data_IF_166713410462
#
_entry.id   IF_166713410462
#
_cell.length_a   1.000
_cell.length_b   1.000
_cell.length_c   1.000
_cell.angle_alpha   90.00
_cell.angle_beta   90.00
_cell.angle_gamma   90.00
#
_symmetry.space_group_name_H-M   'P 1'
#
loop_
_entity.id
_entity.type
_entity.pdbx_description
1 polymer ?
#
# COMPACT_ATOMS: atom_id res chain seq x y z
N UNK A 1 -17.48 2.69 15.73
CA UNK A 1 -16.49 4.03 15.79
C UNK A 1 -15.84 4.18 17.08
N UNK A 2 -16.01 3.91 17.51
CA UNK A 2 -15.11 4.15 19.29
C UNK A 2 -13.93 3.52 19.43
N UNK A 3 -13.45 2.60 18.87
CA UNK A 3 -12.08 1.51 19.17
C UNK A 3 -11.04 1.87 18.32
N UNK A 4 -11.09 2.57 16.98
CA UNK A 4 -10.74 3.01 16.08
C UNK A 4 -10.45 4.55 15.57
N UNK A 5 -9.22 5.30 15.71
CA UNK A 5 -9.35 6.71 15.06
C UNK A 5 -9.35 6.77 13.88
N UNK A 6 -8.65 6.08 13.09
CA UNK A 6 -9.01 6.09 11.45
C UNK A 6 -9.08 4.49 10.77
N UNK A 7 -9.97 4.36 9.89
CA UNK A 7 -10.09 3.71 9.24
C UNK A 7 -9.36 3.65 8.00
N UNK A 8 -9.09 2.24 7.55
CA UNK A 8 -8.53 2.35 5.50
C UNK A 8 -9.52 1.23 5.08
N UNK A 9 -9.67 1.54 4.50
CA UNK A 9 -10.23 0.68 2.84
C UNK A 9 -8.93 0.29 2.07
N UNK A 10 -8.35 -0.82 1.80
CA UNK A 10 -7.25 -0.97 0.96
C UNK A 10 -8.27 -2.15 0.11
N UNK A 11 -7.65 -2.46 -1.23
CA UNK A 11 -7.42 -3.69 -2.06
C UNK A 11 -6.48 -4.56 -1.68
N UNK A 12 -6.30 -5.82 -2.22
CA UNK A 12 -5.47 -7.02 -1.85
C UNK A 12 -3.95 -6.61 -2.50
N UNK A 13 -4.31 -5.64 -3.50
CA UNK A 13 -3.05 -5.55 -4.10
C UNK A 13 -2.61 -3.96 -4.32
N UNK A 14 -2.54 -3.55 -2.74
CA UNK A 14 -2.13 -1.82 -2.62
C UNK A 14 -1.76 -2.16 -0.94
N UNK A 15 -0.40 -1.40 -0.52
CA UNK A 15 -0.56 -1.04 0.86
C UNK A 15 -0.26 0.51 0.62
N UNK A 16 -0.23 1.53 1.90
CA UNK A 16 0.05 2.08 2.37
C UNK A 16 1.43 2.19 3.09
N UNK A 17 2.10 2.44 2.35
CA UNK A 17 3.64 2.06 2.54
C UNK A 17 4.42 3.02 3.80
N UNK A 18 4.17 3.35 4.81
CA UNK A 18 5.17 4.38 5.45
C UNK A 18 6.32 4.20 5.07
N UNK A 19 7.41 5.19 4.87
CA UNK A 19 9.00 5.44 4.33
C UNK A 19 9.69 5.27 5.16
N UNK A 20 9.25 5.42 6.59
CA UNK A 20 10.10 5.48 8.04
C UNK A 20 9.21 4.98 8.77
N UNK A 21 9.96 3.65 9.90
CA UNK A 21 8.80 3.40 10.87
C UNK A 21 8.22 1.67 10.18
N UNK A 22 7.97 1.16 10.48
CA UNK A 22 6.76 -0.38 10.59
C UNK A 22 5.24 -0.12 10.50
N UNK A 23 5.07 0.91 11.34
CA UNK A 23 3.44 1.47 11.82
C UNK A 23 2.72 1.88 11.17
N UNK A 24 1.32 2.08 10.56
CA UNK A 24 0.81 3.16 10.76
C UNK A 24 -0.01 4.43 11.70
N UNK A 25 0.13 3.67 12.94
CA UNK A 25 0.56 4.01 14.01
C UNK A 25 1.41 5.01 14.07
N UNK A 26 2.78 4.92 13.98
CA UNK A 26 4.19 5.93 14.09
C UNK A 26 4.02 6.23 12.71
N UNK A 27 3.51 6.15 11.92
CA UNK A 27 3.05 7.55 10.37
C UNK A 27 2.24 8.82 11.06
N UNK A 28 0.96 8.09 11.11
CA UNK A 28 -0.06 8.76 11.89
C UNK A 28 0.25 10.26 12.70
N UNK A 29 1.32 9.75 13.87
CA UNK A 29 1.90 10.22 15.21
C UNK A 29 2.91 11.46 14.04
N UNK A 30 3.33 11.16 13.17
CA UNK A 30 4.17 11.92 12.35
C UNK A 30 3.69 13.44 11.53
N UNK A 31 2.07 12.74 11.05
CA UNK A 31 1.53 12.98 9.69
C UNK A 31 0.33 13.81 10.52
N UNK A 32 -0.11 14.02 11.45
CA UNK A 32 -1.28 14.75 12.22
C UNK A 32 -0.72 15.78 12.82
N UNK A 33 0.87 16.21 13.32
CA UNK A 33 0.73 17.28 13.75
C UNK A 33 1.33 18.49 12.55
N UNK A 34 1.70 17.91 11.46
CA UNK A 34 1.82 18.30 9.85
C UNK A 34 0.98 18.82 9.34
N UNK A 35 -0.23 18.40 9.56
CA UNK A 35 -1.76 18.39 9.06
C UNK A 35 -2.15 20.02 9.97
N UNK A 36 -2.01 19.25 11.25
CA UNK A 36 -2.50 20.56 12.45
C UNK A 36 -1.99 21.60 12.36
N UNK A 37 -0.59 21.74 11.71
CA UNK A 37 -0.03 23.20 11.11
C UNK A 37 -0.79 24.09 10.39
N UNK A 38 -1.74 23.21 9.49
CA UNK A 38 -1.40 24.40 8.42
C UNK A 38 -3.45 24.40 8.72
N UNK A 39 -3.82 23.36 9.50
CA UNK A 39 -5.50 23.87 9.87
C UNK A 39 -5.64 23.20 11.35
N UNK A 40 -5.68 24.07 12.71
CA UNK A 40 -6.06 23.57 13.79
C UNK A 40 -6.77 22.36 14.31
N UNK A 41 -8.01 22.53 13.04
CA UNK A 41 -8.75 20.97 13.25
C UNK A 41 -8.39 19.92 12.43
N UNK A 42 -8.57 18.78 12.37
CA UNK A 42 -8.54 17.06 12.21
C UNK A 42 -8.79 17.27 11.14
N UNK A 43 -8.35 16.88 9.84
CA UNK A 43 -9.55 16.16 8.61
C UNK A 43 -9.86 15.23 8.77
N UNK A 44 -11.16 15.59 7.45
CA UNK A 44 -11.80 13.91 7.50
C UNK A 44 -11.18 12.87 6.96
N UNK A 45 -10.16 12.65 6.09
CA UNK A 45 -9.19 12.34 5.36
C UNK A 45 -7.68 12.65 5.04
N UNK A 46 -6.57 11.15 5.14
CA UNK A 46 -5.04 11.39 5.21
C UNK A 46 -5.32 10.97 3.81
N UNK A 47 -4.70 11.41 3.01
CA UNK A 47 -4.56 10.73 1.61
C UNK A 47 -3.07 10.47 1.13
N UNK A 48 -3.01 9.08 0.90
CA UNK A 48 -1.38 8.52 0.37
C UNK A 48 -1.49 8.54 -1.40
N UNK A 49 -0.47 9.15 -1.91
CA UNK A 49 -0.35 9.27 -3.13
C UNK A 49 -0.12 7.70 -4.23
N UNK A 50 -0.74 7.80 -5.01
CA UNK A 50 -0.44 6.38 -5.41
C UNK A 50 1.06 5.93 -6.66
N UNK A 51 1.79 5.10 -6.01
CA UNK A 51 2.49 4.70 -6.93
C UNK A 51 2.85 2.88 -7.67
N UNK A 52 3.20 2.62 -9.09
CA UNK A 52 2.33 1.44 -8.97
C UNK A 52 3.64 0.43 -9.41
N UNK A 53 3.43 -0.26 -8.72
CA UNK A 53 4.42 -1.72 -9.27
C UNK A 53 3.79 -2.62 -10.24
N UNK A 54 4.08 -2.48 -11.28
CA UNK A 54 4.16 -3.32 -12.56
C UNK A 54 4.76 -4.29 -13.06
N UNK A 55 3.92 -5.33 -12.71
CA UNK A 55 5.09 -6.77 -12.99
C UNK A 55 6.46 -6.90 -14.18
N UNK A 56 6.10 -6.13 -15.34
CA UNK A 56 6.98 -6.01 -16.39
C UNK A 56 7.36 -4.69 -15.78
N UNK A 57 7.63 -4.45 -15.15
CA UNK A 57 8.84 -3.23 -14.69
C UNK A 57 10.03 -4.31 -13.95
N UNK A 58 9.73 -5.22 -13.51
CA UNK A 58 11.21 -6.08 -13.04
C UNK A 58 11.72 -6.49 -14.08
N UNK A 59 13.01 -5.78 -14.20
CA UNK A 59 14.40 -5.83 -14.92
C UNK A 59 14.23 -7.76 -14.96
N UNK A 60 15.34 -8.17 -16.22
CA UNK A 60 15.92 -9.46 -16.46
C UNK A 60 16.50 -10.07 -15.27
N UNK A 61 16.42 -9.85 -14.03
CA UNK A 61 17.08 -10.20 -13.13
C UNK A 61 16.12 -11.55 -12.33
N UNK A 62 15.24 -11.96 -13.08
CA UNK A 62 14.77 -13.15 -12.81
C UNK A 62 14.28 -12.52 -11.17
N UNK A 63 14.39 -13.55 -10.17
CA UNK A 63 13.59 -13.66 -9.14
C UNK A 63 14.56 -13.26 -7.80
N UNK A 64 14.49 -12.61 -6.51
CA UNK A 64 14.92 -12.43 -5.59
C UNK A 64 15.27 -13.89 -4.86
N UNK A 65 16.64 -14.53 -4.96
CA UNK A 65 16.74 -15.34 -4.41
C UNK A 65 16.36 -15.77 -2.92
N UNK A 66 16.66 -14.96 -2.18
CA UNK A 66 16.20 -14.47 -0.44
C UNK A 66 14.99 -14.74 -0.29
N UNK A 67 13.94 -14.47 -1.04
CA UNK A 67 12.66 -14.40 -1.36
C UNK A 67 12.14 -15.37 -1.60
N UNK A 68 11.02 -16.54 -0.85
CA UNK A 68 9.70 -17.05 -1.71
C UNK A 68 9.38 -16.51 -2.77
N UNK A 69 9.19 -17.27 -3.81
CA UNK A 69 8.53 -17.14 -5.04
C UNK A 69 7.20 -16.32 -5.02
N UNK A 70 6.44 -17.58 -4.09
CA UNK A 70 5.31 -16.83 -3.85
C UNK A 70 4.77 -15.53 -3.06
N UNK A 71 5.77 -14.56 -2.83
CA UNK A 71 5.86 -13.44 -2.38
C UNK A 71 5.51 -12.04 -2.90
N UNK A 72 4.78 -12.37 -3.87
CA UNK A 72 4.42 -11.33 -5.01
C UNK A 72 5.07 -9.85 -4.38
N UNK A 73 4.15 -9.10 -3.75
CA UNK A 73 4.91 -7.81 -3.32
C UNK A 73 6.28 -7.73 -2.95
N UNK A 74 7.11 -9.16 -2.09
CA UNK A 74 8.47 -9.00 -1.86
C UNK A 74 9.19 -9.13 -2.89
N UNK A 75 8.94 -9.59 -4.44
CA UNK A 75 9.61 -10.17 -5.16
C UNK A 75 9.30 -8.70 -6.37
N UNK A 76 8.19 -8.33 -6.17
CA UNK A 76 8.05 -7.06 -7.14
C UNK A 76 8.61 -5.38 -6.87
N UNK A 77 9.97 -5.18 -6.68
CA UNK A 77 10.06 -3.90 -5.93
C UNK A 77 11.02 -2.70 -6.76
N UNK A 78 10.32 -3.22 -8.05
CA UNK A 78 10.66 -2.45 -9.36
C UNK A 78 9.01 -1.20 -9.53
N UNK A 79 8.86 0.09 -9.10
CA UNK A 79 8.20 0.77 -9.18
C UNK A 79 8.09 2.18 -10.05
N UNK A 80 7.39 2.29 -11.01
CA UNK A 80 7.09 3.45 -11.43
C UNK A 80 7.86 5.11 -10.84
N UNK A 81 8.89 5.41 -11.66
CA UNK A 81 9.14 6.56 -11.31
C UNK A 81 8.47 7.54 -10.83
N UNK A 82 7.00 7.83 -11.76
CA UNK A 82 6.05 8.58 -11.08
C UNK A 82 4.97 8.16 -10.88
N UNK A 83 4.67 9.37 -9.71
CA UNK A 83 3.58 8.97 -8.95
C UNK A 83 2.15 9.13 -9.92
N UNK A 84 0.48 9.09 -9.41
CA UNK A 84 -0.37 9.58 -9.93
C UNK A 84 -0.51 11.00 -9.43
N UNK A 85 -1.61 11.60 -10.37
CA UNK A 85 -2.01 12.77 -9.94
C UNK A 85 -2.66 12.99 -8.86
N UNK A 86 -2.35 14.34 -8.05
CA UNK A 86 -2.92 14.36 -7.08
C UNK A 86 -4.54 13.96 -6.66
N UNK A 87 -4.79 13.66 -5.59
CA UNK A 87 -5.90 12.97 -5.48
C UNK A 87 -6.17 12.02 -6.64
N UNK A 88 -5.87 11.22 -7.08
CA UNK A 88 -6.63 10.03 -8.15
C UNK A 88 -5.79 8.40 -7.83
N UNK A 89 -6.67 7.89 -7.39
CA UNK A 89 -6.01 6.23 -6.73
C UNK A 89 -5.65 6.40 -5.51
N UNK A 90 -5.96 7.22 -5.08
CA UNK A 90 -5.32 7.34 -3.61
C UNK A 90 -5.97 6.54 -3.08
N UNK A 91 -5.35 5.88 -1.51
CA UNK A 91 -6.22 5.40 -0.12
C UNK A 91 -5.96 6.44 1.34
N UNK A 92 -6.88 6.38 1.79
CA UNK A 92 -6.57 7.56 2.91
C UNK A 92 -7.02 6.52 4.43
N UNK A 93 -6.08 7.34 5.34
CA UNK A 93 -7.02 7.52 6.65
C UNK A 93 -8.06 7.98 6.98
N UNK A 94 -9.36 7.72 7.03
CA UNK A 94 -10.16 8.19 7.45
C UNK A 94 -10.61 7.93 8.81
N UNK A 95 -10.92 9.99 9.26
CA UNK A 95 -11.00 10.22 10.41
C UNK A 95 -12.84 9.36 10.60
N UNK A 96 -12.58 8.88 11.70
CA UNK A 96 -13.80 7.95 12.33
C UNK A 96 -14.49 8.89 13.33
N UNK A 97 -14.40 10.22 13.61
CA UNK A 97 -14.98 10.89 14.16
C UNK A 97 -15.61 12.41 12.67
N UNK A 98 -15.17 12.09 11.69
CA UNK A 98 -15.88 12.93 10.90
C UNK A 98 -16.17 12.81 9.31
N UNK A 99 -15.89 11.27 9.12
CA UNK A 99 -16.67 10.77 8.15
C UNK A 99 -18.23 9.59 8.44
N UNK A 100 -19.26 9.91 7.43
CA UNK A 100 -20.21 9.22 7.41
C UNK A 100 -20.28 8.34 6.03
N UNK A 101 -19.75 8.43 5.18
CA UNK A 101 -19.78 7.37 4.15
C UNK A 101 -18.58 7.50 3.82
N UNK A 102 -18.44 6.25 3.04
CA UNK A 102 -16.59 6.07 2.42
C UNK A 102 -16.73 5.25 0.85
N UNK A 103 -15.91 6.00 0.07
CA UNK A 103 -15.45 5.15 -0.96
C UNK A 103 -14.35 4.83 -0.57
N UNK A 104 -13.98 3.39 -1.28
CA UNK A 104 -12.56 2.81 -1.20
C UNK A 104 -11.48 3.61 -1.73
N UNK A 105 -11.58 4.97 -2.30
CA UNK A 105 -10.33 6.00 -2.34
C UNK A 105 -10.64 6.86 -1.35
N UNK A 106 -12.07 7.66 -1.10
CA UNK A 106 -11.76 9.22 -0.29
C UNK A 106 -13.37 9.03 -0.13
N UNK A 107 -13.57 9.59 1.22
CA UNK A 107 -14.64 9.86 1.53
C UNK A 107 -16.06 10.37 1.22
N UNK A 108 -17.29 10.00 0.70
CA UNK A 108 -18.11 10.52 0.21
C UNK A 108 -19.13 11.79 1.05
N UNK A 109 -19.30 11.35 2.16
CA UNK A 109 -19.66 12.70 2.74
C UNK A 109 -19.16 12.62 4.27
N UNK A 110 -19.08 13.81 4.85
CA UNK A 110 -18.81 13.67 6.32
C UNK A 110 -19.60 14.51 7.00
N UNK A 111 -19.54 14.41 8.25
CA UNK A 111 -20.68 14.80 9.14
C UNK A 111 -19.97 16.57 9.57
N UNK A 112 -21.51 17.92 9.82
CA UNK A 112 -21.26 18.63 9.74
C UNK A 112 -20.54 19.37 8.06
N UNK A 113 -19.65 20.03 8.10
CA UNK A 113 -19.05 20.69 6.72
C UNK A 113 -18.26 19.45 5.55
N UNK A 114 -18.35 19.97 4.52
CA UNK A 114 -17.62 19.42 3.65
C UNK A 114 -16.42 18.18 4.03
N UNK A 115 -16.13 17.47 3.21
CA UNK A 115 -14.99 15.72 3.61
C UNK A 115 -13.67 17.12 3.28
N UNK A 116 -12.46 17.22 4.01
CA UNK A 116 -11.90 17.79 4.45
C UNK A 116 -10.52 16.80 4.07
N UNK A 117 -9.67 17.02 2.93
CA UNK A 117 -8.67 15.70 3.00
C UNK A 117 -6.88 16.54 3.20
N UNK A 118 -6.32 16.03 3.94
CA UNK A 118 -4.91 16.34 4.12
C UNK A 118 -3.74 15.26 2.82
N UNK A 119 -3.39 15.92 1.71
CA UNK A 119 -2.42 15.27 0.99
C UNK A 119 -1.19 14.72 1.69
N UNK A 120 -0.92 13.22 2.35
CA UNK A 120 0.25 13.11 3.04
C UNK A 120 1.78 13.67 1.95
N UNK A 121 2.83 13.65 2.43
CA UNK A 121 3.49 13.96 1.68
C UNK A 121 4.05 12.84 1.05
N UNK A 122 4.64 12.32 0.44
CA UNK A 122 5.46 11.27 -0.74
C UNK A 122 6.51 10.70 0.25
N UNK A 123 7.41 11.83 0.73
CA UNK A 123 8.09 11.41 1.55
C UNK A 123 8.30 10.42 3.38
N UNK A 124 6.65 10.73 3.24
CA UNK A 124 6.23 10.31 4.92
C UNK A 124 6.05 8.87 4.31
N UNK A 125 5.03 8.67 3.19
CA UNK A 125 4.30 7.53 3.17
C UNK A 125 3.82 7.28 1.38
N UNK A 126 4.06 6.02 0.82
CA UNK A 126 3.39 6.13 -0.49
C UNK A 126 2.53 4.81 -0.49
N UNK A 127 1.57 5.18 -1.41
CA UNK A 127 0.62 4.16 -1.84
C UNK A 127 1.15 2.73 -2.96
N UNK A 128 1.55 2.00 -2.43
CA UNK A 128 2.40 0.98 -2.87
C UNK A 128 0.80 0.28 -3.84
N UNK A 129 0.72 -0.28 -5.42
CA UNK A 129 -0.30 -0.58 -5.93
C UNK A 129 0.23 -1.21 -6.85
N UNK A 130 0.22 -2.60 -6.53
CA UNK A 130 1.15 -3.82 -7.40
C UNK A 130 0.11 -4.33 -7.97
N UNK A 131 0.49 -4.18 -9.78
CA UNK A 131 -0.43 -5.00 -10.75
C UNK A 131 0.34 -5.81 -11.77
N UNK A 132 -0.61 -6.69 -12.79
CA UNK A 132 0.25 -7.09 -13.68
C UNK A 132 0.56 -6.46 -14.75
N UNK A 133 -0.56 -5.85 -15.28
CA UNK A 133 -0.84 -4.37 -16.32
C UNK A 133 -1.44 -3.38 -15.56
N UNK A 134 -1.49 -2.44 -16.60
CA UNK A 134 -2.04 -0.74 -16.35
C UNK A 134 -3.82 -1.08 -16.63
N UNK A 135 -4.25 -0.50 -15.48
CA UNK A 135 -5.98 -0.92 -15.89
C UNK A 135 -6.37 -0.07 -17.33
N UNK A 136 -7.73 -0.50 -18.03
CA UNK A 136 -8.10 0.55 -19.44
C UNK A 136 -8.54 1.63 -18.57
N UNK A 137 -8.64 2.69 -17.37
CA UNK A 137 -8.86 3.96 -17.57
C UNK A 137 -7.50 4.70 -17.42
N UNK A 138 -6.29 4.00 -17.25
CA UNK A 138 -4.66 4.50 -17.40
C UNK A 138 -4.02 4.19 -18.61
N UNK A 139 -4.72 3.55 -19.93
CA UNK A 139 -4.14 3.19 -21.40
C UNK A 139 -3.54 4.67 -21.93
N UNK A 140 -4.27 5.62 -21.58
CA UNK A 140 -3.65 6.72 -22.46
C UNK A 140 -1.88 7.12 -21.64
N UNK A 141 -1.68 7.17 -20.02
CA UNK A 141 -0.67 7.42 -19.51
C UNK A 141 -0.26 6.14 -19.37
N UNK A 142 -0.60 5.16 -19.16
CA UNK A 142 0.02 3.79 -19.04
C UNK A 142 1.64 3.84 -19.45
N UNK A 143 1.95 4.13 -20.77
CA UNK A 143 3.60 4.33 -21.25
C UNK A 143 4.28 5.02 -20.37
N UNK A 144 3.97 6.67 -19.62
CA UNK A 144 4.68 7.27 -18.92
C UNK A 144 4.95 6.61 -18.07
N UNK A 145 3.80 5.58 -16.66
CA UNK A 145 4.64 5.12 -15.85
C UNK A 145 5.39 3.90 -16.45
N UNK A 146 5.70 3.43 -17.31
CA UNK A 146 6.70 2.38 -17.81
C UNK A 146 7.96 2.78 -18.35
N UNK A 147 8.13 4.35 -18.83
CA UNK A 147 9.17 4.56 -19.31
C UNK A 147 10.61 4.22 -18.24
N UNK A 148 10.31 4.91 -17.03
CA UNK A 148 11.21 4.81 -16.14
C UNK A 148 10.81 3.97 -14.65
N UNK A 149 11.35 3.38 -14.25
CA UNK A 149 11.52 2.23 -12.99
C UNK A 149 12.73 2.43 -12.27
N UNK A 150 11.80 2.57 -10.91
CA UNK A 150 13.44 2.74 -9.55
C UNK A 150 13.12 1.47 -8.54
N UNK A 151 13.78 0.85 -8.07
CA UNK A 151 14.27 0.22 -7.37
C UNK A 151 13.90 0.86 -5.80
N UNK A 152 12.49 0.08 -5.00
CA UNK A 152 11.79 0.67 -3.81
C UNK A 152 11.94 -0.31 -2.76
N UNK A 153 12.80 -1.12 -2.07
CA UNK A 153 13.11 -1.75 -1.57
C UNK A 153 12.27 -1.58 -0.14
N UNK A 154 11.21 -0.67 0.41
CA UNK A 154 10.53 -0.07 1.37
C UNK A 154 10.21 -0.82 2.32
N UNK A 155 9.70 -1.94 1.23
CA UNK A 155 8.90 -2.91 1.54
C UNK A 155 9.38 -4.07 2.59
N UNK A 156 10.66 -4.38 2.41
CA UNK A 156 11.68 -5.39 2.52
C UNK A 156 12.26 -5.22 4.18
N UNK A 157 11.49 -4.18 4.90
CA UNK A 157 11.64 -4.05 6.65
C UNK A 157 10.67 -4.61 7.35
N UNK A 158 9.56 -5.59 6.25
CA UNK A 158 8.45 -6.51 6.28
C UNK A 158 9.08 -7.84 6.18
N UNK A 159 10.03 -8.13 5.59
CA UNK A 159 9.96 -9.56 4.90
C UNK A 159 10.33 -10.34 5.33
N UNK A 160 11.33 -10.57 6.36
CA UNK A 160 11.18 -11.72 7.71
C UNK A 160 9.63 -11.63 8.31
N UNK A 161 9.08 -10.79 8.97
CA UNK A 161 7.53 -11.33 9.66
C UNK A 161 6.60 -11.60 8.57
N UNK A 162 6.77 -11.52 7.55
CA UNK A 162 5.40 -11.30 6.31
C UNK A 162 5.68 -12.80 6.00
N UNK A 163 7.24 -13.16 5.78
CA UNK A 163 7.65 -14.61 4.87
C UNK A 163 7.11 -15.48 5.84
N UNK A 164 7.55 -15.32 7.64
CA UNK A 164 7.20 -16.08 8.14
C UNK A 164 6.04 -16.49 8.29
N UNK A 165 4.99 -15.37 8.66
CA UNK A 165 2.99 -15.54 9.01
C UNK A 165 2.56 -16.20 7.56
N UNK A 166 2.88 -15.77 6.11
CA UNK A 166 2.50 -16.10 5.11
C UNK A 166 2.58 -17.61 4.94
N UNK A 167 4.26 -18.00 5.30
CA UNK A 167 4.29 -19.40 5.38
C UNK A 167 4.01 -20.34 6.13
N UNK A 168 3.67 -20.03 7.41
CA UNK A 168 2.83 -20.51 8.59
C UNK A 168 1.24 -21.10 8.50
N UNK A 169 0.64 -19.68 7.67
CA UNK A 169 -0.60 -19.76 7.34
C UNK A 169 -0.87 -20.74 5.81
N UNK A 170 -0.04 -20.71 5.04
CA UNK A 170 -0.34 -21.45 3.88
C UNK A 170 0.08 -23.18 4.43
N UNK A 171 0.95 -23.70 5.06
CA UNK A 171 0.91 -24.24 6.16
C UNK A 171 -0.01 -24.92 6.59
N UNK A 172 -0.46 -24.59 6.83
CA UNK A 172 -1.83 -24.54 7.85
C UNK A 172 -3.20 -24.93 6.98
N UNK A 173 -3.50 -24.42 5.84
CA UNK A 173 -3.88 -24.19 4.95
C UNK A 173 -3.63 -25.70 3.64
N UNK A 174 -2.14 -26.32 4.23
CA UNK A 174 -2.09 -27.44 3.24
C UNK A 174 -1.56 -27.01 1.72
N UNK A 175 -1.32 -25.86 1.37
CA UNK A 175 -0.30 -25.18 0.23
C UNK A 175 1.16 -25.86 0.12
N UNK A 176 1.53 -26.56 1.25
CA UNK A 176 2.83 -27.18 0.78
C UNK A 176 2.69 -28.52 1.28
N UNK A 177 2.81 -29.43 0.43
CA UNK A 177 2.95 -30.57 0.78
C UNK A 177 3.53 -31.19 2.16
N UNK A 178 2.82 -32.04 2.83
CA UNK A 178 3.51 -32.55 4.13
C UNK A 178 4.56 -33.99 3.42
N UNK A 179 5.68 -33.68 3.94
CA UNK A 179 6.80 -34.35 3.12
C UNK A 179 6.67 -36.05 3.82
N UNK A 180 5.71 -36.29 4.67
CA UNK A 180 5.69 -37.61 4.99
C UNK A 180 5.37 -38.69 4.53
N UNK A 181 5.34 -38.27 2.97
CA UNK A 181 4.69 -39.43 2.21
C UNK A 181 5.37 -40.19 1.08
N UNK A 182 6.72 -39.98 1.16
CA UNK A 182 8.03 -40.60 0.44
C UNK A 182 8.68 -41.66 1.02
N UNK A 183 8.79 -42.03 2.25
CA UNK A 183 9.51 -42.44 2.88
C UNK A 183 9.81 -44.00 2.75
N UNK A 184 7.99 -44.57 1.67
CA UNK A 184 8.11 -46.03 1.60
C UNK A 184 7.54 -46.14 0.27
N UNK A 185 9.17 -46.51 -0.66
CA UNK A 185 8.98 -47.20 -2.03
C UNK A 185 10.83 -47.86 -1.94
#
# INVERSE_FOLDING_TARGET
MYEYKYIALLDIDEVIMPLEGTTWKGLMDKVLPKALKINKEERASYNVRNVYFLDDLLHNHGWFKEIPKYMHMLQHVYRAKNFTKPGQYVKCFHNTEKVLTLHNHFPLSCLGSGCTSYPIETSDAQLHHYRADCVKTLKKSCEEYRKTSVMDTTIWKFKQPLVGRVTATLRTLGYFANQEKDNKR
#
